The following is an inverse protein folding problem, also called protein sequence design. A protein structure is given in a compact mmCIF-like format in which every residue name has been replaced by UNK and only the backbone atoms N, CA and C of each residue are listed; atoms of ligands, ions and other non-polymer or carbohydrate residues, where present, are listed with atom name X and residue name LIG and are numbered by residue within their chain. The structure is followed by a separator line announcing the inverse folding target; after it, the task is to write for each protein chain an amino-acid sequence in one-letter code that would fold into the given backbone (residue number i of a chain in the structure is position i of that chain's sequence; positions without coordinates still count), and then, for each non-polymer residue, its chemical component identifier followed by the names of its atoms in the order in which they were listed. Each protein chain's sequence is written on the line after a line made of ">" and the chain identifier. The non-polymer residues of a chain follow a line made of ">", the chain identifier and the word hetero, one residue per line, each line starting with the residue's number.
data_IF_413745637817
#
_entry.id   IF_413745637817
#
_cell.length_a   1.000
_cell.length_b   1.000
_cell.length_c   1.000
_cell.angle_alpha   90.00
_cell.angle_beta   90.00
_cell.angle_gamma   90.00
#
_symmetry.space_group_name_H-M   'P 1'
#
loop_
_entity.id
_entity.type
_entity.pdbx_description
1 polymer ?
#
# COMPACT_ATOMS: atom_id res chain seq x y z
N UNK A 1 20.03 9.38 12.96
CA UNK A 1 19.74 7.84 12.09
C UNK A 1 18.99 8.44 10.97
N UNK A 2 17.77 9.36 11.06
CA UNK A 2 17.31 10.21 9.39
C UNK A 2 18.43 10.76 8.73
N UNK A 3 18.93 11.69 9.75
CA UNK A 3 20.13 12.62 8.83
C UNK A 3 21.39 11.57 8.18
N UNK A 4 22.00 10.44 9.14
CA UNK A 4 22.61 9.76 9.02
C UNK A 4 22.46 8.63 7.55
N UNK A 5 20.58 8.30 7.53
CA UNK A 5 19.99 7.78 6.10
C UNK A 5 20.09 8.96 4.69
N UNK A 6 20.22 10.10 5.26
CA UNK A 6 20.16 11.17 4.41
C UNK A 6 22.03 11.39 3.59
N UNK A 7 23.04 11.53 4.85
CA UNK A 7 24.33 11.19 4.52
C UNK A 7 25.08 10.52 3.74
N UNK A 8 24.73 9.22 4.01
CA UNK A 8 25.21 8.06 3.60
C UNK A 8 24.62 7.19 2.51
N UNK A 9 23.09 7.30 2.25
CA UNK A 9 22.26 6.46 1.61
C UNK A 9 22.88 6.21 -0.01
N UNK A 10 23.51 7.16 -0.37
CA UNK A 10 23.55 6.92 -1.79
C UNK A 10 25.13 5.64 -2.01
N UNK A 11 25.96 6.00 -0.59
CA UNK A 11 26.69 5.29 -1.49
C UNK A 11 27.12 3.50 -0.92
N UNK A 12 26.46 3.42 0.58
CA UNK A 12 26.43 2.78 1.31
C UNK A 12 25.05 1.49 0.82
N UNK A 13 23.85 1.99 0.01
CA UNK A 13 22.75 1.65 -0.05
C UNK A 13 22.37 0.93 -1.98
N UNK A 14 23.39 2.14 -2.23
CA UNK A 14 24.10 1.33 -4.12
C UNK A 14 24.70 -0.10 -3.92
N UNK A 15 25.83 0.02 -2.95
CA UNK A 15 26.75 -1.17 -2.88
C UNK A 15 26.04 -2.32 -2.42
N UNK A 16 24.86 -1.93 -1.30
CA UNK A 16 24.02 -3.22 -0.97
C UNK A 16 23.63 -4.20 -1.87
N UNK A 17 22.43 -2.64 -2.37
CA UNK A 17 21.21 -3.03 -3.65
C UNK A 17 21.98 -3.74 -5.05
N UNK A 18 23.39 -3.49 -5.51
CA UNK A 18 24.24 -4.33 -6.58
C UNK A 18 24.14 -5.55 -6.79
N UNK A 19 24.18 -6.24 -4.83
CA UNK A 19 24.20 -7.38 -4.67
C UNK A 19 22.91 -8.70 -4.76
N UNK A 20 22.30 -7.98 -5.50
CA UNK A 20 20.98 -8.58 -5.60
C UNK A 20 20.50 -8.58 -7.32
N UNK A 21 19.47 -9.82 -7.11
CA UNK A 21 19.11 -10.12 -8.34
C UNK A 21 18.11 -9.07 -9.49
N UNK A 22 18.21 -8.86 -10.60
CA UNK A 22 16.48 -8.56 -10.78
C UNK A 22 15.32 -9.24 -10.67
N UNK A 23 15.60 -10.18 -10.39
CA UNK A 23 14.01 -11.15 -9.01
C UNK A 23 13.94 -11.40 -8.38
N UNK A 24 14.72 -10.64 -7.27
CA UNK A 24 14.40 -10.48 -5.90
C UNK A 24 13.54 -9.46 -5.50
N UNK A 25 12.85 -10.09 -4.04
CA UNK A 25 12.03 -9.24 -3.69
C UNK A 25 12.74 -8.67 -2.41
N UNK A 26 12.64 -7.17 -2.44
CA UNK A 26 13.45 -6.22 -0.79
C UNK A 26 12.14 -5.72 -0.42
N UNK A 27 12.25 -6.15 0.81
CA UNK A 27 11.34 -5.92 2.42
C UNK A 27 12.01 -4.83 2.69
N UNK A 28 11.51 -3.65 2.51
CA UNK A 28 12.06 -2.13 3.71
C UNK A 28 11.58 -1.97 4.52
N UNK A 29 11.98 -2.31 6.08
CA UNK A 29 11.29 -2.09 7.20
C UNK A 29 11.50 -0.44 7.73
N UNK A 30 10.38 0.12 7.72
CA UNK A 30 10.03 1.79 7.88
C UNK A 30 10.06 2.13 9.19
N UNK A 31 10.34 3.22 9.56
CA UNK A 31 10.18 3.80 11.02
C UNK A 31 8.80 3.78 11.29
N UNK A 32 8.40 3.40 12.42
CA UNK A 32 6.19 3.31 12.80
C UNK A 32 6.02 4.42 12.70
N UNK A 33 6.69 5.77 12.78
CA UNK A 33 6.43 6.76 13.23
C UNK A 33 6.00 7.86 12.13
N UNK A 34 4.21 7.73 11.70
CA UNK A 34 3.82 8.47 10.31
C UNK A 34 4.42 9.64 10.01
N UNK A 35 4.99 10.54 11.19
CA UNK A 35 5.12 12.00 11.25
C UNK A 35 6.63 11.80 10.74
N UNK A 36 7.49 10.50 10.71
CA UNK A 36 8.91 10.83 10.30
C UNK A 36 8.53 10.92 8.55
N UNK A 37 7.20 10.57 7.98
CA UNK A 37 6.69 10.76 6.44
C UNK A 37 6.95 12.53 6.53
N UNK A 38 6.01 13.44 7.05
CA UNK A 38 5.57 14.61 6.85
C UNK A 38 6.70 15.37 6.98
N UNK A 39 7.77 15.74 7.46
CA UNK A 39 8.74 16.21 7.85
C UNK A 39 9.89 16.19 7.05
N UNK A 40 10.43 15.57 6.89
CA UNK A 40 11.65 15.14 5.98
C UNK A 40 11.37 14.51 4.77
N UNK A 41 12.17 14.73 3.88
CA UNK A 41 12.14 14.44 2.29
C UNK A 41 12.81 12.80 2.13
N UNK A 42 13.54 12.52 3.18
CA UNK A 42 14.05 11.57 3.35
C UNK A 42 13.54 9.73 2.65
N UNK A 43 11.97 9.77 3.13
CA UNK A 43 11.85 9.02 2.27
C UNK A 43 11.34 8.93 0.71
N UNK A 44 11.58 10.25 0.58
CA UNK A 44 11.23 10.37 -1.09
C UNK A 44 12.58 9.96 -1.58
N UNK A 45 13.50 10.45 -1.38
CA UNK A 45 14.31 10.70 -1.99
C UNK A 45 14.77 9.39 -1.97
N UNK A 46 14.85 8.41 -0.97
CA UNK A 46 14.88 7.33 -1.02
C UNK A 46 14.25 6.09 -2.13
N UNK A 47 13.00 6.86 -2.34
CA UNK A 47 11.91 5.83 -3.02
C UNK A 47 12.80 6.89 -4.42
N UNK A 48 13.10 7.77 -4.62
CA UNK A 48 13.76 8.58 -6.18
C UNK A 48 14.85 7.65 -6.19
N UNK A 49 15.67 7.51 -5.46
CA UNK A 49 16.88 6.70 -5.31
C UNK A 49 16.75 4.88 -5.87
N UNK A 50 15.96 4.22 -5.18
CA UNK A 50 14.98 3.29 -5.74
C UNK A 50 14.96 3.20 -7.25
N UNK A 51 14.05 3.72 -7.27
CA UNK A 51 13.58 4.43 -8.96
C UNK A 51 14.43 4.35 -9.93
N UNK A 52 15.64 5.07 -9.77
CA UNK A 52 16.48 5.10 -10.54
C UNK A 52 17.65 3.94 -10.69
N UNK A 53 17.70 3.36 -10.02
CA UNK A 53 18.09 1.61 -9.85
C UNK A 53 17.24 0.99 -10.57
N UNK A 54 16.15 1.46 -11.43
CA UNK A 54 15.30 0.35 -11.38
C UNK A 54 14.23 -0.07 -11.21
N UNK A 55 14.01 -0.34 -9.88
CA UNK A 55 13.20 -1.12 -8.72
C UNK A 55 11.40 -0.30 -9.38
N UNK A 56 10.76 -1.49 -9.18
CA UNK A 56 9.27 -1.25 -9.08
C UNK A 56 8.85 -1.12 -7.62
N UNK A 57 8.65 0.10 -7.25
CA UNK A 57 8.45 0.18 -5.59
C UNK A 57 7.05 0.32 -5.80
N UNK A 58 6.02 0.01 -4.66
CA UNK A 58 5.15 -0.16 -3.61
C UNK A 58 5.09 -0.02 -1.76
N UNK A 59 4.08 0.84 -1.46
CA UNK A 59 4.27 0.99 -0.39
C UNK A 59 3.07 -0.34 0.28
N UNK A 60 3.09 -0.93 1.62
CA UNK A 60 2.75 -1.70 2.16
C UNK A 60 1.90 -0.86 3.20
N UNK A 61 0.68 -0.60 3.25
CA UNK A 61 0.45 0.42 4.31
C UNK A 61 -0.37 -0.70 5.31
N UNK A 62 0.01 -0.66 6.74
CA UNK A 62 -0.81 -1.54 7.54
C UNK A 62 -1.48 -1.19 8.37
N UNK A 63 -2.75 -0.88 8.46
CA UNK A 63 -3.13 -0.70 9.80
C UNK A 63 -3.82 -1.47 10.75
N UNK A 64 -4.12 -1.16 11.98
CA UNK A 64 -4.39 -1.97 12.67
C UNK A 64 -5.89 -2.35 12.69
N UNK A 65 -6.52 -3.69 13.08
CA UNK A 65 -7.77 -4.25 12.61
C UNK A 65 -8.59 -3.27 14.21
N UNK A 66 -8.08 -3.40 14.76
CA UNK A 66 -8.45 -2.97 16.24
C UNK A 66 -8.44 -1.61 16.42
N UNK A 67 -7.90 -0.93 15.70
CA UNK A 67 -8.49 0.51 15.36
C UNK A 67 -9.36 0.89 14.91
N UNK A 68 -10.25 0.10 14.14
CA UNK A 68 -10.98 0.64 13.58
C UNK A 68 -12.36 -0.09 14.07
N UNK A 69 -12.98 -0.03 15.48
CA UNK A 69 -14.31 0.45 15.68
C UNK A 69 -15.23 1.36 16.00
N UNK A 70 -15.01 2.10 14.43
CA UNK A 70 -16.67 3.00 14.25
C UNK A 70 -15.81 3.64 12.97
N UNK A 71 -16.97 4.00 12.36
CA UNK A 71 -16.56 5.03 11.22
C UNK A 71 -16.03 5.98 10.56
N UNK A 72 -16.03 6.60 12.27
CA UNK A 72 -14.66 7.65 12.54
C UNK A 72 -13.64 7.00 12.20
N UNK A 73 -13.27 6.88 12.83
CA UNK A 73 -11.89 5.74 12.50
C UNK A 73 -11.62 5.55 11.56
N UNK A 74 -12.38 4.44 11.30
CA UNK A 74 -12.39 4.12 9.25
C UNK A 74 -12.06 4.94 8.68
N UNK A 75 -12.81 5.93 8.48
CA UNK A 75 -12.53 6.95 8.00
C UNK A 75 -10.88 7.90 7.94
N UNK A 76 -11.14 8.33 9.31
CA UNK A 76 -9.40 8.57 9.73
C UNK A 76 -8.33 7.72 9.25
N UNK A 77 -8.42 6.43 9.70
CA UNK A 77 -7.09 5.43 8.99
C UNK A 77 -7.54 5.36 7.45
N UNK A 78 -8.34 5.80 6.59
CA UNK A 78 -8.49 5.97 5.18
C UNK A 78 -7.79 7.52 4.65
N UNK A 79 -8.19 8.41 5.36
CA UNK A 79 -7.38 9.80 5.41
C UNK A 79 -6.05 9.79 5.84
N UNK A 80 -5.23 9.14 6.52
CA UNK A 80 -4.02 8.99 6.77
C UNK A 80 -3.29 7.97 6.10
N UNK A 81 -3.89 7.33 4.96
CA UNK A 81 -3.46 5.80 3.99
C UNK A 81 -3.43 7.34 2.77
N UNK A 82 -4.45 8.07 2.51
CA UNK A 82 -4.07 8.82 1.35
C UNK A 82 -3.63 9.89 1.53
N UNK A 83 -3.24 10.42 2.68
CA UNK A 83 -1.84 10.96 3.18
C UNK A 83 -0.99 10.76 2.91
N UNK A 84 -0.46 9.46 2.74
CA UNK A 84 0.77 9.06 2.89
C UNK A 84 1.03 8.57 1.15
N UNK A 85 0.07 8.12 0.62
CA UNK A 85 0.03 8.24 -0.81
C UNK A 85 0.27 9.35 -1.78
N UNK A 86 -0.76 10.37 -1.24
CA UNK A 86 -0.06 11.64 -1.66
C UNK A 86 1.55 12.40 -1.65
N UNK A 87 1.75 12.18 -0.79
CA UNK A 87 3.10 12.13 -0.23
C UNK A 87 4.72 11.25 -0.87
N UNK A 88 4.19 10.09 -0.96
CA UNK A 88 5.03 9.47 -1.68
C UNK A 88 5.27 9.15 -2.88
N UNK A 89 4.12 9.38 -3.33
CA UNK A 89 3.82 9.48 -4.93
C UNK A 89 3.78 8.07 -5.23
N UNK A 90 3.45 7.34 -4.44
CA UNK A 90 3.32 5.72 -4.93
C UNK A 90 2.39 4.68 -5.36
N UNK A 91 2.25 3.97 -5.33
CA UNK A 91 0.96 2.71 -5.47
C UNK A 91 1.51 2.13 -4.13
N UNK A 92 0.05 1.88 -3.23
CA UNK A 92 0.00 1.26 -2.02
C UNK A 92 -1.44 0.10 -2.51
N UNK A 93 -0.53 -0.45 -1.33
CA UNK A 93 -1.49 -2.16 -1.00
C UNK A 93 -1.58 -1.53 0.54
N UNK A 94 -3.20 -1.42 0.60
CA UNK A 94 -3.79 -1.30 1.68
C UNK A 94 -3.96 -2.20 2.28
N UNK A 95 -3.61 -2.50 3.74
CA UNK A 95 -4.01 -3.63 4.52
C UNK A 95 -4.52 -3.42 5.74
N UNK A 96 -5.74 -4.22 6.19
CA UNK A 96 -5.93 -4.52 7.62
C UNK A 96 -5.14 -5.14 8.59
N UNK A 97 -4.43 -5.19 9.24
CA UNK A 97 -3.55 -6.24 10.09
C UNK A 97 -4.22 -6.45 10.86
N UNK A 98 -3.25 -8.10 11.45
CA UNK A 98 -3.97 -8.50 13.05
C UNK A 98 -5.53 -9.09 13.14
N UNK A 99 -6.04 -9.18 12.13
CA UNK A 99 -7.86 -9.69 11.99
C UNK A 99 -7.46 -10.75 12.71
N UNK A 100 -6.64 -11.85 12.70
CA UNK A 100 -6.39 -12.79 13.85
C UNK A 100 -7.25 -12.40 14.74
N UNK A 101 -6.59 -11.18 15.69
CA UNK A 101 -7.01 -10.58 16.93
C UNK A 101 -8.76 -10.47 16.96
N UNK A 102 -9.28 -9.81 16.02
CA UNK A 102 -10.63 -9.50 16.03
C UNK A 102 -11.78 -10.89 16.37
N UNK A 103 -11.89 -10.12 16.91
CA UNK A 103 -13.09 -11.36 18.00
C UNK A 103 -14.26 -11.48 17.21
N UNK A 104 -15.10 -9.89 16.67
CA UNK A 104 -16.45 -10.16 15.98
C UNK A 104 -16.55 -9.99 14.34
N UNK A 105 -15.67 -10.32 13.91
CA UNK A 105 -15.26 -10.37 11.83
C UNK A 105 -16.92 -9.46 11.77
N UNK A 106 -18.14 -9.38 11.83
CA UNK A 106 -19.32 -8.84 11.22
C UNK A 106 -18.93 -7.10 11.18
N UNK A 107 -18.25 -6.95 12.65
CA UNK A 107 -18.21 -5.35 12.68
C UNK A 107 -17.29 -4.63 12.00
N UNK A 108 -15.90 -5.40 11.25
CA UNK A 108 -15.16 -4.70 10.26
C UNK A 108 -15.31 -4.49 8.92
N UNK A 109 -16.69 -6.11 8.81
CA UNK A 109 -16.74 -6.67 7.54
C UNK A 109 -17.62 -5.74 6.97
N UNK A 110 -18.56 -4.42 7.34
CA UNK A 110 -19.25 -3.46 6.55
C UNK A 110 -17.88 -2.29 6.53
N UNK A 111 -16.68 -2.37 6.80
CA UNK A 111 -15.38 -1.38 6.21
C UNK A 111 -14.94 -1.99 4.82
N UNK A 112 -14.92 -3.61 5.06
CA UNK A 112 -13.73 -4.52 3.97
C UNK A 112 -14.58 -3.87 2.53
N UNK A 113 -16.09 -3.95 2.22
CA UNK A 113 -16.96 -3.15 1.50
C UNK A 113 -17.64 -2.17 1.61
N UNK A 114 -16.92 -0.78 1.63
CA UNK A 114 -17.95 -0.05 2.19
C UNK A 114 -18.41 0.39 1.04
N UNK A 115 -19.99 0.84 1.60
CA UNK A 115 -20.84 1.64 0.48
C UNK A 115 -20.86 3.42 0.94
N UNK A 116 -20.35 4.10 0.45
CA UNK A 116 -20.31 5.42 0.97
C UNK A 116 -21.51 6.06 1.44
N UNK A 117 -23.06 5.58 0.31
CA UNK A 117 -24.44 6.02 0.87
C UNK A 117 -24.08 5.80 2.89
N UNK A 118 -23.80 4.22 3.25
CA UNK A 118 -23.88 4.22 3.96
C UNK A 118 -22.70 4.39 5.09
N UNK A 119 -21.75 5.07 4.63
CA UNK A 119 -20.62 5.24 5.34
C UNK A 119 -20.88 6.90 6.21
N UNK A 120 -21.52 7.89 5.14
CA UNK A 120 -22.04 8.92 4.84
C UNK A 120 -23.28 9.04 6.11
N UNK A 121 -24.04 8.17 6.02
CA UNK A 121 -25.62 7.78 6.95
C UNK A 121 -25.06 7.61 8.09
N UNK A 122 -23.98 6.42 8.50
CA UNK A 122 -23.19 6.66 9.88
C UNK A 122 -22.31 7.54 10.56
N UNK A 123 -22.09 8.15 9.68
CA UNK A 123 -21.03 9.35 10.01
C UNK A 123 -21.75 10.59 10.25
N UNK A 124 -23.09 10.86 9.79
CA UNK A 124 -23.69 11.95 10.00
C UNK A 124 -24.43 11.86 11.55
N UNK A 125 -25.03 10.74 12.04
CA UNK A 125 -25.87 10.27 13.00
C UNK A 125 -24.60 10.21 14.02
N UNK A 126 -23.07 9.76 14.11
CA UNK A 126 -22.55 10.49 15.10
C UNK A 126 -21.72 11.96 15.31
N UNK A 127 -22.07 13.02 13.93
CA UNK A 127 -21.65 14.14 14.11
C UNK A 127 -22.67 15.08 14.20
N UNK A 128 -22.05 16.11 14.38
CA UNK A 128 -23.06 17.30 14.72
C UNK A 128 -23.58 17.98 13.29
N UNK A 129 -24.69 18.54 13.09
CA UNK A 129 -25.66 19.08 11.57
C UNK A 129 -24.27 19.90 11.35
N UNK A 130 -23.43 20.42 11.97
CA UNK A 130 -22.51 21.60 10.81
C UNK A 130 -21.71 20.86 10.25
N UNK A 131 -21.39 19.76 10.25
CA UNK A 131 -20.43 18.89 9.75
C UNK A 131 -20.99 18.19 8.73
N UNK A 132 -22.15 18.25 8.49
CA UNK A 132 -22.70 17.22 7.15
C UNK A 132 -22.03 17.38 5.77
N UNK A 133 -21.76 18.87 5.39
CA UNK A 133 -21.22 19.23 3.96
C UNK A 133 -19.70 18.22 4.32
N UNK A 134 -18.85 18.49 5.31
CA UNK A 134 -17.81 17.90 5.98
C UNK A 134 -18.04 16.63 5.49
N UNK A 135 -18.46 15.70 5.89
CA UNK A 135 -18.80 14.08 5.83
C UNK A 135 -18.94 14.31 4.68
N UNK A 136 -19.48 14.61 3.67
CA UNK A 136 -20.00 14.45 2.44
C UNK A 136 -18.36 14.29 1.64
N UNK A 137 -17.90 15.52 1.55
CA UNK A 137 -16.69 15.75 1.11
C UNK A 137 -15.63 15.00 1.14
N UNK A 138 -15.53 14.09 2.51
CA UNK A 138 -14.85 13.41 2.93
C UNK A 138 -15.18 11.50 2.34
N UNK A 139 -16.19 11.42 1.94
CA UNK A 139 -16.54 10.10 1.60
C UNK A 139 -16.48 9.88 -0.03
N UNK A 140 -16.81 10.86 -0.47
CA UNK A 140 -16.75 10.85 -2.10
C UNK A 140 -15.29 11.30 -2.34
N UNK A 141 -13.69 11.90 -1.43
CA UNK A 141 -12.63 11.15 -1.54
C UNK A 141 -12.52 10.13 -1.20
N UNK A 142 -13.25 9.87 -0.37
CA UNK A 142 -12.89 7.96 -0.28
C UNK A 142 -13.24 7.03 -1.37
N UNK A 143 -14.75 7.39 -1.78
CA UNK A 143 -14.99 6.56 -3.17
C UNK A 143 -14.45 7.24 -4.07
N UNK A 144 -14.18 8.14 -4.71
CA UNK A 144 -13.41 8.38 -5.85
C UNK A 144 -11.80 7.83 -6.20
N UNK A 145 -11.49 7.70 -4.95
CA UNK A 145 -9.79 7.32 -5.06
C UNK A 145 -9.85 5.55 -5.31
N UNK A 146 -11.23 5.17 -5.03
CA UNK A 146 -11.25 3.52 -5.16
C UNK A 146 -9.71 2.70 -4.40
N UNK A 147 -9.37 3.64 -3.54
CA UNK A 147 -7.82 3.35 -3.07
C UNK A 147 -7.51 3.15 -1.25
N UNK A 148 -9.07 2.84 -0.77
CA UNK A 148 -8.90 3.01 0.61
C UNK A 148 -9.92 1.13 0.60
N UNK A 149 -9.58 0.49 -0.35
CA UNK A 149 -10.28 -0.78 -0.35
C UNK A 149 -9.00 -1.24 0.48
N UNK A 150 -9.40 -1.68 1.74
CA UNK A 150 -8.24 -2.63 3.19
C UNK A 150 -8.35 -4.11 2.32
N UNK A 151 -7.26 -4.89 2.32
CA UNK A 151 -6.92 -6.25 2.15
C UNK A 151 -6.78 -7.13 3.69
N UNK A 152 -7.78 -7.74 4.02
CA UNK A 152 -7.74 -7.93 5.33
C UNK A 152 -6.99 -9.32 5.35
N UNK A 153 -5.36 -9.07 6.35
CA UNK A 153 -4.37 -9.76 6.43
C UNK A 153 -4.75 -10.46 7.86
N UNK A 154 -5.04 -11.56 8.16
CA UNK A 154 -5.03 -12.94 8.83
C UNK A 154 -4.38 -13.98 8.74
N UNK A 155 -3.13 -14.21 9.72
CA UNK A 155 -1.87 -14.67 9.63
C UNK A 155 -2.39 -16.39 9.94
N UNK A 156 -3.36 -16.41 10.54
CA UNK A 156 -4.07 -18.16 10.72
C UNK A 156 -4.28 -18.27 9.56
N UNK A 157 -4.36 -17.69 8.44
CA UNK A 157 -4.83 -18.25 7.03
C UNK A 157 -3.81 -17.92 5.77
N UNK A 158 -3.26 -18.90 5.27
CA UNK A 158 -2.25 -18.87 4.59
C UNK A 158 -2.75 -18.24 3.08
N UNK A 159 -4.07 -18.52 2.68
CA UNK A 159 -4.86 -18.19 1.46
C UNK A 159 -4.67 -16.44 1.65
N UNK A 160 -4.97 -16.01 2.98
CA UNK A 160 -5.09 -14.50 3.05
C UNK A 160 -3.56 -13.71 3.17
N UNK A 161 -2.29 -14.51 3.56
CA UNK A 161 -1.33 -13.93 2.93
C UNK A 161 -0.90 -14.41 1.05
N UNK A 162 -0.92 -15.21 0.83
CA UNK A 162 -1.10 -15.38 -0.58
C UNK A 162 -1.91 -14.05 -1.19
N UNK A 163 -2.91 -13.90 -1.02
CA UNK A 163 -3.82 -13.19 -1.50
C UNK A 163 -2.98 -11.64 -1.56
N UNK A 164 -2.89 -11.63 -0.30
CA UNK A 164 -1.85 -10.06 -0.35
C UNK A 164 -0.63 -10.28 -1.28
N UNK A 165 0.46 -10.60 -1.22
CA UNK A 165 1.30 -11.28 -2.31
C UNK A 165 1.13 -11.08 -3.67
N UNK A 166 -0.15 -11.73 -3.89
CA UNK A 166 -0.68 -11.53 -5.87
C UNK A 166 -1.06 -10.11 -5.50
N UNK A 167 -1.74 -9.45 -4.57
CA UNK A 167 -1.82 -8.04 -5.15
C UNK A 167 -0.19 -6.77 -4.78
N UNK A 168 0.63 -7.77 -4.21
CA UNK A 168 1.76 -6.78 -4.24
C UNK A 168 2.34 -6.79 -5.72
N UNK A 169 2.45 -8.48 -6.21
CA UNK A 169 2.92 -8.33 -7.27
C UNK A 169 2.62 -7.95 -8.58
N UNK A 170 0.90 -7.79 -8.43
CA UNK A 170 0.34 -6.75 -9.55
C UNK A 170 0.81 -5.60 -9.42
N UNK A 171 0.76 -5.08 -8.43
CA UNK A 171 0.65 -3.50 -7.86
C UNK A 171 2.83 -3.19 -8.69
N UNK A 172 3.62 -3.88 -7.76
CA UNK A 172 5.06 -3.88 -8.49
C UNK A 172 4.99 -4.56 -10.22
N UNK A 173 4.33 -5.03 -10.69
CA UNK A 173 4.46 -5.54 -12.00
C UNK A 173 5.67 -6.73 -12.16
N UNK A 174 5.56 -7.66 -10.63
CA UNK A 174 6.56 -8.54 -10.80
C UNK A 174 6.43 -9.71 -11.67
N UNK A 175 6.99 -10.52 -12.48
CA UNK A 175 6.95 -11.36 -13.62
C UNK A 175 6.41 -10.84 -15.01
N UNK A 176 5.41 -9.71 -15.16
CA UNK A 176 5.21 -9.34 -16.25
C UNK A 176 6.46 -9.44 -17.93
N UNK A 177 7.82 -9.17 -17.14
CA UNK A 177 8.76 -9.20 -18.15
C UNK A 177 9.46 -10.32 -18.43
N UNK A 178 8.38 -11.78 -17.67
CA UNK A 178 9.32 -12.92 -18.15
C UNK A 178 8.52 -13.48 -19.10
N UNK A 179 7.43 -12.71 -19.58
CA UNK A 179 6.85 -13.17 -20.99
C UNK A 179 6.88 -12.74 -22.10
N UNK A 180 8.29 -12.27 -22.14
CA UNK A 180 8.44 -11.73 -23.75
C UNK A 180 9.61 -12.36 -23.60
N UNK A 181 10.02 -13.75 -23.93
CA UNK A 181 10.81 -14.68 -24.29
C UNK A 181 10.25 -15.66 -25.07
N UNK A 182 9.12 -15.03 -26.16
CA UNK A 182 9.15 -16.33 -27.24
C UNK A 182 10.30 -15.78 -28.22
N UNK A 183 11.35 -16.82 -27.84
CA UNK A 183 12.07 -17.15 -29.06
C UNK A 183 11.43 -17.04 -29.93
N UNK A 184 12.11 -16.59 -31.38
CA UNK A 184 11.68 -16.18 -32.75
C UNK A 184 12.23 -17.22 -33.09
N UNK A 185 11.32 -18.34 -33.50
CA UNK A 185 11.89 -19.67 -34.19
C UNK A 185 12.36 -19.01 -35.69
N UNK A 186 13.80 -19.31 -35.34
CA UNK A 186 14.25 -19.15 -36.87
C UNK A 186 13.86 -20.37 -37.79
N UNK A 187 13.48 -19.88 -38.98
CA UNK A 187 12.54 -20.64 -39.88
C UNK A 187 13.90 -21.81 -40.49
N UNK A 188 13.82 -23.40 -40.08
CA UNK A 188 14.81 -24.20 -40.60
C UNK A 188 15.13 -23.43 -42.28
N UNK A 189 16.18 -23.12 -42.16
CA UNK A 189 16.85 -23.31 -43.78
C UNK A 189 16.68 -24.95 -44.40
N UNK A 190 15.26 -24.79 -45.18
CA UNK A 190 14.87 -26.28 -45.85
C UNK A 190 15.94 -26.48 -47.20
N UNK A 191 17.41 -27.21 -47.10
CA UNK A 191 18.09 -27.29 -48.30
C UNK A 191 17.03 -28.04 -49.69
N UNK A 192 17.90 -27.50 -50.80
CA UNK A 192 17.40 -27.95 -51.81
C UNK A 192 18.29 -29.22 -52.28
#
# INVERSE_FOLDING_TARGET
>A
MIRELEDNLDDWLTDELDNYMDDDYLVFDCPGQIELFSHVPVLRNFVEHLKSKNFNVCVVYLLDSQFITDVTKFISGCMASLSAMVQLELPHVNILSKMDLVTNKRDIGKYLNPQGQVLLSELNQRMAPQFFKLNKALIDLVDQYSMVSFVPLDLRKESSIQYILSQIDNCIQYGEDADVKVKDFDPEDIDD
#
